data_IF_534656293589
#
_entry.id   IF_534656293589
#
_cell.length_a   1.000
_cell.length_b   1.000
_cell.length_c   1.000
_cell.angle_alpha   90.00
_cell.angle_beta   90.00
_cell.angle_gamma   90.00
#
_symmetry.space_group_name_H-M   'P 1'
#
loop_
_entity.id
_entity.type
_entity.pdbx_description
1 polymer ?
#
# COMPACT_ATOMS: atom_id res chain seq x y z
N UNK A 1 2.25 13.46 8.09
CA UNK A 1 3.21 12.58 7.98
C UNK A 1 3.17 12.02 6.49
N UNK A 2 1.74 12.18 6.25
CA UNK A 2 2.17 11.26 4.21
C UNK A 2 2.84 12.00 3.50
N UNK A 3 2.85 13.21 3.39
CA UNK A 3 3.98 14.55 2.72
C UNK A 3 5.13 14.15 3.12
N UNK A 4 6.00 13.27 4.35
CA UNK A 4 6.77 13.25 4.79
C UNK A 4 7.43 11.88 4.41
N UNK A 5 6.40 11.11 4.42
CA UNK A 5 5.95 9.78 3.96
C UNK A 5 6.91 9.74 2.37
N UNK A 6 5.83 10.28 1.34
CA UNK A 6 6.20 10.58 0.54
C UNK A 6 7.86 10.98 -0.69
N UNK A 7 7.81 12.08 0.52
CA UNK A 7 9.49 12.99 0.54
C UNK A 7 10.71 12.29 0.80
N UNK A 8 10.34 11.18 1.58
CA UNK A 8 11.39 10.34 2.29
C UNK A 8 11.40 9.14 1.23
N UNK A 9 10.41 8.60 0.49
CA UNK A 9 11.09 7.73 -0.33
C UNK A 9 11.49 8.25 -1.58
N UNK A 10 10.93 8.79 -2.18
CA UNK A 10 11.18 9.19 -3.40
C UNK A 10 12.99 9.27 -3.68
N UNK A 11 13.88 9.83 -2.60
CA UNK A 11 14.97 9.81 -3.22
C UNK A 11 15.34 8.27 -3.21
N UNK A 12 15.36 7.71 -2.35
CA UNK A 12 15.84 5.84 -2.44
C UNK A 12 14.88 5.19 -3.58
N UNK A 13 13.89 6.11 -4.15
CA UNK A 13 13.49 5.16 -5.45
C UNK A 13 14.50 5.44 -6.73
N UNK A 14 14.81 6.83 -6.71
CA UNK A 14 15.72 7.31 -7.97
C UNK A 14 16.94 6.32 -7.33
N UNK A 15 17.58 6.38 -6.43
CA UNK A 15 18.98 6.24 -6.04
C UNK A 15 19.04 4.49 -6.46
N UNK A 16 17.43 3.48 -6.20
CA UNK A 16 17.45 2.37 -6.35
C UNK A 16 17.10 2.15 -7.98
N UNK A 17 16.58 2.45 -8.54
CA UNK A 17 16.69 3.27 -10.20
C UNK A 17 18.16 3.10 -10.71
N UNK A 18 19.03 3.77 -10.17
CA UNK A 18 20.22 4.18 -10.92
C UNK A 18 20.89 3.38 -11.70
N UNK A 19 20.67 2.04 -11.78
CA UNK A 19 21.49 1.12 -12.23
C UNK A 19 20.70 -0.05 -13.01
N UNK A 20 19.07 -0.18 -12.97
CA UNK A 20 18.34 -0.59 -13.35
C UNK A 20 17.76 -0.31 -14.76
N UNK A 21 17.33 1.34 -14.75
CA UNK A 21 17.02 2.43 -15.62
C UNK A 21 18.10 2.51 -16.61
N UNK A 22 18.13 2.30 -17.99
CA UNK A 22 19.00 2.75 -18.71
C UNK A 22 18.16 2.79 -19.99
N UNK A 23 17.13 3.01 -20.05
CA UNK A 23 16.44 4.09 -21.51
C UNK A 23 15.78 5.07 -21.01
N UNK A 24 15.59 5.88 -21.98
CA UNK A 24 14.86 7.14 -21.91
C UNK A 24 14.76 7.35 -19.92
N UNK A 25 15.79 7.88 -19.42
CA UNK A 25 16.65 8.05 -18.23
C UNK A 25 15.76 9.55 -17.46
N UNK A 26 15.62 10.58 -19.15
CA UNK A 26 14.95 11.74 -18.70
C UNK A 26 13.70 11.67 -18.26
N UNK A 27 13.00 11.47 -19.03
CA UNK A 27 11.60 11.02 -19.07
C UNK A 27 11.43 10.00 -17.90
N UNK A 28 11.60 9.48 -17.10
CA UNK A 28 12.05 8.75 -16.04
C UNK A 28 11.94 9.28 -14.12
N UNK A 29 13.02 10.31 -14.76
CA UNK A 29 13.03 11.39 -13.63
C UNK A 29 12.16 12.45 -13.91
N UNK A 30 11.86 12.98 -14.80
CA UNK A 30 10.24 13.82 -15.21
C UNK A 30 8.97 13.36 -14.56
N UNK A 31 8.68 12.39 -14.52
CA UNK A 31 7.99 11.60 -14.17
C UNK A 31 7.83 11.00 -12.96
N UNK A 32 8.81 10.45 -12.25
CA UNK A 32 9.41 10.00 -10.79
C UNK A 32 9.10 11.89 -9.75
N UNK A 33 9.15 12.75 -10.15
CA UNK A 33 9.46 14.22 -9.68
C UNK A 33 7.74 14.39 -9.99
N UNK A 34 7.35 14.31 -11.22
CA UNK A 34 5.84 15.28 -10.76
C UNK A 34 4.98 13.97 -10.19
N UNK A 35 5.07 12.63 -10.37
CA UNK A 35 4.56 11.70 -9.33
C UNK A 35 4.60 12.20 -7.88
N UNK A 36 6.09 12.63 -7.38
CA UNK A 36 6.37 13.20 -5.93
C UNK A 36 5.20 14.91 -5.88
N UNK A 37 5.33 15.32 -7.00
CA UNK A 37 4.62 16.49 -6.69
C UNK A 37 2.91 16.89 -6.76
N UNK A 38 2.72 15.51 -7.39
CA UNK A 38 1.03 15.12 -7.38
C UNK A 38 1.01 14.56 -6.12
N UNK A 39 1.60 13.68 -5.52
CA UNK A 39 1.40 13.01 -4.21
C UNK A 39 1.69 14.28 -3.24
N UNK A 40 2.59 15.21 -3.23
CA UNK A 40 2.79 16.07 -2.02
C UNK A 40 1.14 16.96 -2.19
N UNK A 41 1.15 17.73 -3.57
CA UNK A 41 -0.16 18.60 -3.50
C UNK A 41 -1.20 17.59 -2.99
N UNK A 42 -1.73 16.29 -3.29
CA UNK A 42 -2.77 15.88 -3.26
C UNK A 42 -3.05 15.94 -1.27
N UNK A 43 -2.12 15.54 -0.57
CA UNK A 43 -1.93 15.29 0.98
C UNK A 43 -2.12 16.90 1.56
N UNK A 44 -1.60 17.53 0.77
CA UNK A 44 -1.82 19.28 1.35
C UNK A 44 -3.17 20.09 0.70
N UNK A 45 -4.10 19.53 0.18
CA UNK A 45 -4.96 20.08 -0.53
C UNK A 45 -5.98 20.20 0.83
N UNK A 46 -6.60 21.31 0.78
CA UNK A 46 -7.27 21.76 1.79
C UNK A 46 -8.84 21.80 0.84
N UNK A 47 -8.58 21.93 -0.34
CA UNK A 47 -9.96 22.41 -1.21
C UNK A 47 -9.89 20.85 -1.50
N UNK A 48 -11.37 20.37 -1.93
CA UNK A 48 -11.61 19.25 -2.51
C UNK A 48 -11.61 18.83 -3.78
N UNK A 49 -11.82 19.73 -4.50
CA UNK A 49 -11.96 19.91 -5.82
C UNK A 49 -10.05 19.66 -6.05
N UNK A 50 -9.36 20.38 -5.80
CA UNK A 50 -7.79 20.41 -5.81
C UNK A 50 -7.60 18.97 -5.50
N UNK A 51 -7.77 18.70 -4.40
CA UNK A 51 -7.37 17.21 -4.06
C UNK A 51 -7.94 16.35 -5.15
N UNK A 52 -9.29 16.27 -5.47
CA UNK A 52 -9.75 15.32 -6.39
C UNK A 52 -8.40 15.56 -7.73
N UNK A 53 -8.21 16.75 -7.95
CA UNK A 53 -7.14 16.64 -9.47
C UNK A 53 -5.91 16.03 -9.20
N UNK A 54 -5.08 16.34 -7.99
CA UNK A 54 -4.18 15.64 -7.52
C UNK A 54 -4.13 14.00 -7.29
N UNK A 55 -5.07 14.01 -6.93
CA UNK A 55 -5.46 12.47 -6.73
C UNK A 55 -6.01 11.80 -7.50
N UNK A 56 -6.19 11.90 -8.79
CA UNK A 56 -6.40 11.70 -10.41
C UNK A 56 -5.09 12.03 -11.15
N UNK A 57 -4.55 12.71 -11.13
CA UNK A 57 -2.95 13.44 -11.64
C UNK A 57 -2.05 12.20 -11.16
N UNK A 58 -2.22 12.09 -10.18
CA UNK A 58 -0.93 10.86 -9.87
C UNK A 58 -1.20 9.87 -10.68
N UNK A 59 -2.07 9.09 -11.21
CA UNK A 59 -2.45 8.13 -11.94
C UNK A 59 -1.67 8.30 -13.53
N UNK A 60 -1.19 9.48 -14.13
CA UNK A 60 -0.59 9.93 -15.24
C UNK A 60 0.67 9.28 -15.31
N UNK A 61 1.60 10.32 -14.31
CA UNK A 61 3.04 9.49 -14.33
C UNK A 61 2.88 7.75 -13.67
N UNK A 62 2.19 7.20 -12.68
CA UNK A 62 2.42 6.30 -12.23
C UNK A 62 1.95 5.55 -13.77
N UNK A 63 0.56 5.57 -14.64
CA UNK A 63 0.54 4.36 -15.75
C UNK A 63 1.86 4.66 -16.72
N UNK A 64 2.74 5.77 -17.05
CA UNK A 64 3.97 5.61 -17.64
C UNK A 64 5.01 5.03 -17.10
N UNK A 65 5.19 5.13 -15.70
CA UNK A 65 6.49 4.95 -15.11
C UNK A 65 6.00 3.16 -15.33
N UNK A 66 4.96 2.41 -15.14
CA UNK A 66 4.50 1.07 -15.39
C UNK A 66 4.76 0.78 -17.00
N UNK A 67 3.80 1.76 -17.80
CA UNK A 67 3.76 0.78 -19.10
C UNK A 67 4.94 1.21 -19.78
N UNK A 68 5.97 2.16 -19.30
CA UNK A 68 7.12 1.87 -20.43
C UNK A 68 8.35 1.50 -20.00
N UNK A 69 8.73 1.56 -18.66
CA UNK A 69 9.77 0.86 -17.66
C UNK A 69 9.31 -0.67 -17.15
N UNK A 70 8.18 -0.92 -17.12
CA UNK A 70 7.79 -2.34 -16.56
C UNK A 70 8.13 -3.84 -17.35
N UNK A 71 8.15 -4.56 -16.84
CA UNK A 71 8.02 -6.05 -17.08
C UNK A 71 7.09 -6.36 -18.79
N UNK A 72 6.87 -7.32 -18.56
CA UNK A 72 6.71 -8.27 -19.64
C UNK A 72 5.52 -7.72 -20.36
N UNK A 73 4.54 -7.64 -19.29
CA UNK A 73 3.30 -7.48 -19.22
C UNK A 73 2.60 -6.08 -19.27
N UNK A 74 3.58 -5.15 -18.97
CA UNK A 74 3.50 -3.69 -18.59
C UNK A 74 2.42 -2.96 -19.28
N UNK A 75 2.15 -3.69 -20.37
CA UNK A 75 0.95 -2.17 -21.15
C UNK A 75 -0.46 -3.15 -20.24
N UNK A 76 -0.62 -4.67 -19.77
CA UNK A 76 -1.73 -4.68 -19.42
C UNK A 76 -2.03 -4.63 -18.15
N UNK A 77 -1.17 -4.37 -17.41
CA UNK A 77 -1.28 -4.25 -16.00
C UNK A 77 -1.13 -2.06 -15.92
N UNK A 78 -0.53 -1.95 -16.72
CA UNK A 78 -0.85 -0.08 -16.52
C UNK A 78 -2.24 0.15 -16.62
N UNK A 79 -2.75 -0.19 -18.08
CA UNK A 79 -4.30 -0.67 -18.38
C UNK A 79 -4.76 -0.69 -17.28
N UNK A 80 -4.63 -1.75 -16.75
CA UNK A 80 -5.28 -2.04 -15.62
C UNK A 80 -5.70 -1.44 -14.33
N UNK A 81 -4.27 -1.09 -13.96
CA UNK A 81 -4.37 -0.27 -13.01
C UNK A 81 -5.18 1.16 -13.30
N UNK A 82 -4.83 1.63 -14.19
CA UNK A 82 -5.51 3.04 -14.52
C UNK A 82 -6.77 3.03 -14.43
N UNK A 83 -7.61 2.29 -15.52
CA UNK A 83 -8.99 2.06 -15.76
C UNK A 83 -10.01 1.37 -13.89
N UNK A 84 -9.24 0.28 -14.01
CA UNK A 84 -9.68 0.19 -12.19
C UNK A 84 -9.93 1.38 -11.49
N UNK A 85 -8.71 2.79 -10.95
CA UNK A 85 -8.98 3.36 -10.27
C UNK A 85 -9.68 4.62 -11.08
N UNK A 86 -9.83 4.89 -12.14
CA UNK A 86 -10.60 5.85 -12.66
C UNK A 86 -12.14 5.86 -12.48
N UNK A 87 -12.31 4.81 -12.69
CA UNK A 87 -14.16 3.81 -12.84
C UNK A 87 -14.44 4.31 -11.31
N UNK A 88 -13.76 4.31 -10.21
CA UNK A 88 -14.01 4.48 -8.89
C UNK A 88 -14.19 6.17 -8.49
N UNK A 89 -13.26 6.72 -9.23
CA UNK A 89 -12.91 8.66 -8.87
C UNK A 89 -13.94 9.34 -9.37
N UNK A 90 -14.34 8.76 -11.11
CA UNK A 90 -15.65 9.72 -11.77
C UNK A 90 -16.68 9.64 -10.50
N UNK A 91 -16.88 8.74 -10.12
CA UNK A 91 -18.42 8.82 -9.24
C UNK A 91 -18.16 9.49 -7.83
N UNK A 92 -16.89 9.67 -7.54
CA UNK A 92 -16.27 10.79 -6.45
C UNK A 92 -16.53 11.99 -7.34
N UNK A 93 -16.08 12.36 -8.40
CA UNK A 93 -16.16 13.74 -8.94
C UNK A 93 -17.77 14.17 -9.06
N UNK A 94 -18.88 13.21 -9.30
CA UNK A 94 -20.07 13.73 -9.50
C UNK A 94 -20.30 14.05 -8.10
N UNK A 95 -20.14 13.45 -7.06
CA UNK A 95 -20.62 13.83 -5.81
C UNK A 95 -19.58 15.04 -5.51
N UNK A 96 -18.60 15.34 -5.54
CA UNK A 96 -17.95 16.60 -4.99
C UNK A 96 -18.62 17.96 -5.88
N UNK A 97 -19.16 17.21 -7.41
CA UNK A 97 -19.50 19.14 -7.93
C UNK A 97 -21.06 18.74 -7.46
N UNK A 98 -21.98 17.82 -6.90
CA UNK A 98 -22.93 17.69 -6.56
C UNK A 98 -23.36 18.57 -5.42
N UNK A 99 -21.68 18.33 -3.90
CA UNK A 99 -22.16 18.79 -2.53
C UNK A 99 -22.20 20.17 -3.25
N UNK A 100 -20.86 20.77 -4.20
CA UNK A 100 -20.18 22.52 -4.46
C UNK A 100 -21.95 22.98 -5.34
N UNK A 101 -22.98 22.51 -5.76
CA UNK A 101 -23.84 22.57 -6.46
C UNK A 101 -25.00 23.27 -4.61
N UNK A 102 -24.71 22.38 -3.45
CA UNK A 102 -25.47 22.60 -2.49
C UNK A 102 -25.18 23.62 -1.14
N UNK A 103 -23.46 23.73 -1.67
CA UNK A 103 -23.11 24.23 -0.51
C UNK A 103 -22.36 25.80 -1.10
N UNK A 104 -22.10 25.91 -2.18
CA UNK A 104 -20.64 26.37 -2.79
C UNK A 104 -20.03 26.77 -2.73
N UNK A 105 -19.17 25.67 -1.52
CA UNK A 105 -17.58 25.77 -1.10
C UNK A 105 -17.52 24.65 -1.36
N UNK A 106 -16.04 24.38 -1.44
CA UNK A 106 -15.14 22.91 -1.94
C UNK A 106 -14.16 22.97 -0.38
N UNK A 107 -14.24 23.69 0.55
CA UNK A 107 -13.34 23.50 1.94
C UNK A 107 -13.32 22.28 2.09
N UNK A 108 -12.62 21.82 2.69
CA UNK A 108 -12.32 20.57 3.27
C UNK A 108 -12.65 20.61 5.22
N UNK A 109 -12.72 21.52 5.61
CA UNK A 109 -13.21 22.24 7.00
C UNK A 109 -14.63 22.67 6.75
N UNK A 110 -15.07 23.45 5.96
CA UNK A 110 -16.09 23.95 6.38
C UNK A 110 -17.73 22.59 5.54
N UNK A 111 -16.90 21.84 4.93
CA UNK A 111 -17.65 20.76 4.47
C UNK A 111 -18.02 19.51 6.12
N UNK A 112 -16.97 19.57 7.24
CA UNK A 112 -16.76 18.38 8.43
C UNK A 112 -18.47 19.22 9.60
N UNK A 113 -18.92 17.83 9.44
CA UNK A 113 -19.56 17.89 10.68
C UNK A 113 -21.47 17.58 10.51
N UNK A 114 -21.52 17.11 9.54
CA UNK A 114 -23.14 16.37 9.05
C UNK A 114 -23.93 17.24 8.28
N UNK A 115 -23.01 18.42 7.43
CA UNK A 115 -23.72 19.27 6.73
C UNK A 115 -25.16 18.58 6.02
N UNK A 116 -25.33 16.97 5.17
CA UNK A 116 -25.95 16.48 4.67
C UNK A 116 -26.98 15.98 5.35
N UNK A 117 -28.61 16.18 5.12
CA UNK A 117 -29.38 14.72 5.22
C UNK A 117 -28.55 13.67 5.12
N UNK A 118 -29.06 12.55 6.19
CA UNK A 118 -28.60 11.15 6.07
C UNK A 118 -28.84 10.45 4.90
N UNK A 119 -30.22 10.85 3.94
CA UNK A 119 -30.55 9.93 2.56
C UNK A 119 -29.72 10.43 1.76
N UNK A 120 -29.39 12.12 1.48
CA UNK A 120 -27.97 12.26 0.60
C UNK A 120 -26.45 11.73 1.12
N UNK A 121 -26.45 12.05 2.01
CA UNK A 121 -24.58 11.27 2.67
C UNK A 121 -24.55 9.56 2.19
N UNK A 122 -25.79 8.84 2.71
CA UNK A 122 -25.51 7.55 2.01
C UNK A 122 -24.74 7.32 0.54
N UNK A 123 -25.90 8.27 -0.50
CA UNK A 123 -25.41 8.51 -1.84
C UNK A 123 -24.12 8.66 -1.73
N UNK A 124 -23.52 9.96 -1.41
CA UNK A 124 -22.50 10.57 -1.37
C UNK A 124 -21.23 9.57 -1.03
N UNK A 125 -21.50 8.96 0.22
CA UNK A 125 -20.64 7.74 0.82
C UNK A 125 -20.41 6.95 -0.14
N UNK A 126 -21.26 6.45 -0.53
CA UNK A 126 -21.10 5.39 -1.62
C UNK A 126 -20.17 5.82 -2.98
N UNK A 127 -20.15 6.91 -3.53
CA UNK A 127 -19.56 7.77 -4.11
C UNK A 127 -18.28 7.66 -3.87
N UNK A 128 -18.11 8.11 -2.85
CA UNK A 128 -16.83 8.36 -2.46
C UNK A 128 -15.81 6.76 -1.83
N UNK A 129 -16.74 6.17 -1.51
CA UNK A 129 -16.07 4.77 -0.88
C UNK A 129 -16.00 4.10 -2.36
N UNK A 130 -16.24 4.20 -3.17
CA UNK A 130 -15.91 3.43 -4.86
C UNK A 130 -14.73 3.85 -5.02
N UNK A 131 -14.29 4.92 -5.02
CA UNK A 131 -13.05 5.39 -5.35
C UNK A 131 -12.09 4.74 -4.19
N UNK A 132 -12.43 5.50 -3.06
CA UNK A 132 -11.18 4.73 -1.77
C UNK A 132 -11.36 3.65 -1.89
N UNK A 133 -11.96 2.74 -2.07
CA UNK A 133 -12.12 1.39 -1.75
C UNK A 133 -11.60 0.58 -2.85
N UNK A 134 -11.62 0.83 -4.06
CA UNK A 134 -10.52 0.89 -5.46
C UNK A 134 -8.87 1.23 -4.91
N UNK A 135 -8.92 2.33 -4.20
CA UNK A 135 -7.62 3.05 -3.63
C UNK A 135 -6.70 2.15 -2.78
N UNK A 136 -7.26 1.37 -1.43
CA UNK A 136 -6.88 1.10 -0.59
C UNK A 136 -7.24 -0.88 -0.62
N UNK A 137 -7.00 -0.75 -2.23
CA UNK A 137 -7.19 -2.14 -2.52
C UNK A 137 -8.58 -3.34 -1.66
N UNK A 138 -9.56 -2.48 -1.09
CA UNK A 138 -10.39 -3.40 -0.49
C UNK A 138 -10.82 -4.93 -1.18
N UNK A 139 -11.46 -5.82 -0.63
CA UNK A 139 -12.49 -6.82 -1.33
C UNK A 139 -13.48 -6.50 -1.60
N UNK A 140 -13.80 -6.50 -3.13
CA UNK A 140 -13.29 -7.24 -4.10
C UNK A 140 -12.30 -6.66 -5.22
N UNK A 141 -12.24 -5.18 -4.61
CA UNK A 141 -11.73 -4.09 -5.59
C UNK A 141 -10.05 -4.55 -5.82
N UNK A 142 -9.47 -5.51 -5.23
CA UNK A 142 -8.14 -5.20 -5.08
C UNK A 142 -6.75 -6.12 -6.20
N UNK A 143 -8.07 -6.71 -7.61
CA UNK A 143 -7.12 -7.61 -8.37
C UNK A 143 -6.37 -6.51 -9.33
N UNK A 144 -6.20 -5.45 -9.48
CA UNK A 144 -4.92 -4.55 -9.72
C UNK A 144 -3.86 -4.57 -9.26
N UNK A 145 -3.97 -4.60 -8.03
CA UNK A 145 -2.79 -4.41 -7.25
C UNK A 145 -1.53 -4.93 -7.29
N UNK A 146 -1.65 -6.61 -7.32
CA UNK A 146 -1.21 -7.28 -7.84
C UNK A 146 -0.07 -7.96 -9.36
N UNK A 147 -0.97 -7.23 -10.14
CA UNK A 147 -0.49 -7.32 -11.29
C UNK A 147 0.25 -6.05 -11.87
N UNK A 148 -0.21 -4.63 -11.12
CA UNK A 148 0.57 -3.66 -10.89
C UNK A 148 2.13 -3.28 -10.66
N UNK A 149 1.96 -4.25 -9.61
CA UNK A 149 3.58 -4.56 -8.86
C UNK A 149 4.09 -5.60 -9.50
N UNK A 150 4.19 -6.39 -9.84
CA UNK A 150 4.61 -7.84 -10.67
C UNK A 150 5.26 -6.87 -11.92
N UNK A 151 4.63 -5.94 -12.68
CA UNK A 151 5.25 -5.55 -13.97
C UNK A 151 5.36 -4.20 -14.03
N UNK A 152 5.30 -3.42 -12.43
CA UNK A 152 6.08 -2.02 -12.56
C UNK A 152 7.30 -2.23 -12.19
N UNK A 153 8.39 -1.17 -12.30
CA UNK A 153 9.80 -1.07 -12.01
C UNK A 153 9.71 -1.28 -10.78
N UNK A 154 11.08 -1.55 -9.77
CA UNK A 154 11.53 -1.66 -8.32
C UNK A 154 10.38 -0.16 -7.87
N UNK A 155 11.31 0.66 -8.42
CA UNK A 155 11.26 2.09 -7.48
C UNK A 155 9.40 2.41 -7.42
N UNK A 156 8.56 2.08 -8.90
CA UNK A 156 7.23 2.39 -9.11
C UNK A 156 6.50 1.25 -7.93
N UNK A 157 7.01 0.00 -7.79
CA UNK A 157 6.48 -0.93 -6.81
C UNK A 157 6.58 0.27 -5.03
N UNK A 158 7.71 0.67 -5.12
CA UNK A 158 7.96 1.43 -4.22
C UNK A 158 7.03 2.35 -3.81
N UNK A 159 6.54 3.29 -4.53
CA UNK A 159 5.75 4.45 -4.32
C UNK A 159 4.61 3.84 -4.18
N UNK A 160 4.08 2.98 -5.29
CA UNK A 160 2.39 2.73 -5.58
C UNK A 160 2.07 1.46 -4.39
N UNK A 161 2.86 1.01 -3.44
CA UNK A 161 3.02 0.21 -1.89
C UNK A 161 3.40 1.22 -0.93
N UNK A 162 4.13 2.15 -1.11
CA UNK A 162 4.61 2.77 0.19
C UNK A 162 3.76 4.48 0.06
N UNK A 163 3.49 4.88 -0.71
CA UNK A 163 2.47 5.96 -0.74
C UNK A 163 0.76 5.77 -1.26
N UNK A 164 0.70 5.35 -2.66
CA UNK A 164 -0.68 5.64 -3.17
C UNK A 164 -1.67 4.71 -2.82
N UNK A 165 -1.46 3.19 -1.77
CA UNK A 165 -2.76 2.83 -1.61
C UNK A 165 -3.17 3.87 0.17
N UNK A 166 -2.49 4.60 0.85
CA UNK A 166 -2.59 5.72 1.74
C UNK A 166 -3.16 6.34 1.02
N UNK A 167 -3.22 6.98 -0.16
CA UNK A 167 -4.63 7.51 -0.44
C UNK A 167 -5.79 7.62 -0.30
N UNK A 168 -6.47 5.82 -0.68
CA UNK A 168 -7.05 5.87 -0.18
C UNK A 168 -7.89 5.76 1.24
N UNK A 169 -7.06 5.69 2.52
CA UNK A 169 -7.20 5.41 3.73
C UNK A 169 -6.85 7.22 4.49
N UNK A 170 -6.25 7.50 4.28
CA UNK A 170 -6.18 9.26 4.31
C UNK A 170 -7.93 10.02 3.82
N UNK A 171 -8.30 9.56 2.52
CA UNK A 171 -9.23 9.77 2.14
C UNK A 171 -10.61 9.41 2.62
N UNK A 172 -10.48 7.53 3.65
CA UNK A 172 -11.61 7.46 4.55
C UNK A 172 -11.86 8.45 5.43
N UNK A 173 -10.38 8.70 5.85
CA UNK A 173 -10.35 9.86 7.14
C UNK A 173 -10.58 11.18 7.24
N UNK A 174 -10.54 11.96 6.43
CA UNK A 174 -10.60 13.03 5.80
C UNK A 174 -12.07 13.53 5.22
N UNK A 175 -12.70 12.49 4.16
CA UNK A 175 -14.09 12.73 3.96
C UNK A 175 -14.84 12.07 4.57
N UNK A 176 -15.02 10.51 4.69
CA UNK A 176 -15.74 9.52 4.93
C UNK A 176 -16.36 10.08 6.70
N UNK A 177 -15.50 9.81 7.18
CA UNK A 177 -15.67 10.16 8.67
C UNK A 177 -16.90 11.28 8.76
N UNK A 178 -15.70 12.02 8.54
CA UNK A 178 -15.60 13.83 8.81
C UNK A 178 -17.24 14.22 8.19
N UNK A 179 -17.13 14.25 7.15
CA UNK A 179 -18.51 14.83 6.32
C UNK A 179 -19.44 13.97 6.23
N UNK A 180 -19.01 12.44 5.84
CA UNK A 180 -20.94 11.89 6.25
C UNK A 180 -20.64 10.58 7.44
N UNK A 181 -21.08 11.38 8.64
CA UNK A 181 -20.59 10.99 9.81
C UNK A 181 -22.13 9.85 9.84
N UNK A 182 -22.82 10.07 10.00
CA UNK A 182 -24.25 9.34 9.90
C UNK A 182 -24.39 8.14 8.81
N UNK A 183 -23.75 8.36 7.94
CA UNK A 183 -24.00 7.39 6.69
C UNK A 183 -22.37 6.49 6.91
N UNK A 184 -21.44 6.68 7.36
CA UNK A 184 -20.46 6.17 8.11
C UNK A 184 -20.45 5.04 9.02
N UNK A 185 -21.75 5.72 9.77
CA UNK A 185 -22.50 4.63 10.97
C UNK A 185 -23.31 3.35 10.20
N UNK A 186 -24.23 3.73 9.40
CA UNK A 186 -24.77 3.16 8.60
C UNK A 186 -23.84 2.00 7.92
N UNK A 187 -22.92 2.26 7.61
CA UNK A 187 -22.15 1.60 6.82
C UNK A 187 -20.86 0.70 7.15
N UNK A 188 -21.19 0.69 8.68
CA UNK A 188 -19.94 -0.03 9.71
C UNK A 188 -19.79 -1.54 9.04
N UNK A 189 -21.11 -2.10 9.25
CA UNK A 189 -21.04 -3.70 8.81
C UNK A 189 -20.69 -4.35 7.53
N UNK A 190 -20.63 -3.26 6.26
CA UNK A 190 -20.43 -3.13 5.03
C UNK A 190 -18.62 -3.27 5.04
N UNK A 191 -18.28 -2.36 5.56
CA UNK A 191 -16.94 -2.34 5.63
C UNK A 191 -15.81 -3.00 6.77
N UNK A 192 -16.70 -3.58 7.54
CA UNK A 192 -15.64 -4.23 8.51
C UNK A 192 -16.38 -5.95 7.65
N UNK A 193 -17.21 -6.55 6.95
CA UNK A 193 -17.46 -7.23 6.51
C UNK A 193 -16.33 -7.62 5.30
N UNK A 194 -16.24 -6.56 4.19
CA UNK A 194 -15.31 -6.67 3.21
C UNK A 194 -13.59 -6.52 3.80
N UNK A 195 -13.53 -5.88 4.83
CA UNK A 195 -12.49 -6.06 5.74
C UNK A 195 -11.89 -7.39 6.25
N UNK A 196 -12.60 -8.15 6.54
CA UNK A 196 -12.48 -9.37 7.21
C UNK A 196 -12.07 -10.30 5.84
N UNK A 197 -13.29 -9.94 5.07
CA UNK A 197 -13.47 -11.14 4.24
C UNK A 197 -11.27 -10.87 3.32
N UNK A 198 -11.25 -9.40 3.31
CA UNK A 198 -9.58 -8.92 2.55
C UNK A 198 -8.60 -9.81 3.16
N UNK A 199 -8.75 -9.49 5.10
CA UNK A 199 -7.29 -10.09 5.88
C UNK A 199 -7.19 -11.91 5.35
N UNK A 200 -8.87 -12.68 5.56
CA UNK A 200 -8.34 -13.98 5.99
C UNK A 200 -8.25 -14.21 3.70
N UNK A 201 -9.03 -13.78 3.40
CA UNK A 201 -9.07 -14.29 2.05
C UNK A 201 -7.51 -14.16 1.40
N UNK A 202 -6.89 -12.63 1.49
CA UNK A 202 -5.42 -12.22 0.81
C UNK A 202 -4.44 -12.78 1.58
N UNK A 203 -4.43 -13.30 2.85
CA UNK A 203 -3.29 -13.74 3.36
C UNK A 203 -3.25 -15.02 3.41
N UNK A 204 -4.65 -16.07 2.61
CA UNK A 204 -4.28 -17.27 2.12
C UNK A 204 -3.84 -17.35 1.02
N UNK A 205 -4.03 -16.41 -0.04
CA UNK A 205 -3.97 -16.30 -1.32
C UNK A 205 -2.74 -16.04 -1.59
N UNK A 206 -2.14 -14.86 -0.69
CA UNK A 206 -0.36 -14.48 0.11
C UNK A 206 0.50 -15.75 -0.24
N UNK A 207 -0.37 -16.86 0.91
CA UNK A 207 0.58 -18.00 0.95
C UNK A 207 0.62 -19.23 0.30
N UNK A 208 -0.65 -19.13 -0.87
CA UNK A 208 -0.22 -19.42 -2.34
C UNK A 208 0.89 -19.09 -3.24
N UNK A 209 0.90 -17.82 -3.24
CA UNK A 209 1.86 -17.53 -4.27
C UNK A 209 2.84 -18.06 -4.55
N UNK A 210 3.56 -18.19 -5.41
CA UNK A 210 4.79 -18.66 -6.35
C UNK A 210 6.21 -17.80 -6.89
N UNK A 211 5.28 -16.13 -6.55
CA UNK A 211 6.42 -15.06 -7.15
C UNK A 211 5.82 -14.14 -5.30
N UNK A 212 7.00 -13.44 -5.80
CA UNK A 212 7.84 -12.76 -4.51
C UNK A 212 7.34 -11.19 -4.54
N UNK A 213 6.59 -10.60 -5.75
CA UNK A 213 6.29 -9.09 -5.62
C UNK A 213 4.71 -10.00 -5.78
N UNK A 214 4.22 -10.55 -5.92
CA UNK A 214 2.68 -11.12 -5.39
C UNK A 214 2.69 -11.12 -4.26
N UNK A 215 3.32 -11.99 -3.70
CA UNK A 215 2.78 -12.29 -2.27
C UNK A 215 3.20 -11.24 -0.89
N UNK A 216 4.33 -9.89 -1.78
CA UNK A 216 4.15 -8.43 -1.04
C UNK A 216 2.86 -7.74 -1.26
N UNK A 217 2.44 -8.02 -2.43
CA UNK A 217 1.20 -7.42 -2.86
C UNK A 217 0.13 -7.58 -2.00
N UNK A 218 -0.01 -9.02 -2.08
CA UNK A 218 -1.50 -9.42 -1.17
C UNK A 218 -1.17 -9.51 0.30
N UNK A 219 -0.10 -9.43 0.99
CA UNK A 219 0.18 -8.80 2.18
C UNK A 219 -0.14 -8.04 2.62
N UNK A 220 -0.04 -6.72 1.76
CA UNK A 220 -0.43 -5.49 1.84
C UNK A 220 -2.01 -5.19 1.48
N UNK A 221 -3.02 -5.82 1.04
CA UNK A 221 -4.55 -5.52 0.90
C UNK A 221 -4.34 -6.37 2.19
N UNK A 222 -4.06 -7.29 2.91
CA UNK A 222 -4.69 -8.05 4.43
C UNK A 222 -4.42 -6.97 5.24
N UNK A 223 -2.90 -5.91 5.23
CA UNK A 223 -2.31 -5.14 6.31
C UNK A 223 -3.29 -4.16 5.98
N UNK A 224 -3.87 -3.34 4.92
CA UNK A 224 -4.88 -2.34 4.54
C UNK A 224 -6.27 -3.07 5.02
N UNK A 225 -6.56 -4.32 4.36
CA UNK A 225 -7.91 -4.46 5.90
C UNK A 225 -7.88 -4.21 7.21
N UNK A 226 -6.95 -4.63 7.74
CA UNK A 226 -6.73 -3.97 9.39
C UNK A 226 -6.94 -2.59 9.39
N UNK A 227 -5.88 -1.77 8.55
CA UNK A 227 -6.48 -0.15 8.47
C UNK A 227 -8.11 0.46 8.45
N UNK A 228 -8.65 -0.23 7.60
CA UNK A 228 -9.91 -0.10 7.24
C UNK A 228 -10.85 -0.11 8.17
N UNK A 229 -10.44 -1.21 9.45
CA UNK A 229 -11.10 -1.66 10.37
C UNK A 229 -10.76 -0.81 11.24
N UNK A 230 -9.75 -0.49 12.16
CA UNK A 230 -9.45 0.53 12.77
C UNK A 230 -9.55 2.18 12.52
N UNK A 231 -9.61 2.57 11.00
CA UNK A 231 -10.31 3.77 11.05
C UNK A 231 -11.78 3.65 10.91
N UNK A 232 -12.82 2.80 10.87
CA UNK A 232 -14.42 2.24 10.84
C UNK A 232 -14.77 2.24 12.25
N UNK A 233 -13.86 1.36 13.14
CA UNK A 233 -14.34 1.17 14.53
C UNK A 233 -14.49 2.83 15.43
N UNK A 234 -14.44 3.88 14.95
CA UNK A 234 -14.72 5.02 15.64
C UNK A 234 -14.22 5.40 16.95
N UNK A 235 -13.46 4.93 17.35
CA UNK A 235 -13.11 4.79 18.55
C UNK A 235 -11.33 5.61 18.40
N UNK A 236 -10.63 6.14 19.42
CA UNK A 236 -9.25 6.55 19.37
C UNK A 236 -8.86 5.66 19.29
N UNK A 237 -8.35 4.65 19.93
CA UNK A 237 -7.24 3.28 19.71
C UNK A 237 -7.15 2.83 17.96
N UNK A 238 -8.38 2.52 17.61
CA UNK A 238 -8.58 2.38 16.12
C UNK A 238 -8.11 3.20 14.97
N UNK A 239 -8.09 4.55 15.62
CA UNK A 239 -7.62 5.65 14.76
C UNK A 239 -6.12 5.89 14.98
N UNK A 240 -5.37 5.92 16.16
CA UNK A 240 -4.39 6.28 16.17
C UNK A 240 -3.41 4.77 15.79
N UNK A 241 -3.95 3.24 15.71
CA UNK A 241 -3.58 2.36 15.59
C UNK A 241 -3.33 2.45 13.66
N UNK A 242 -4.59 2.67 13.43
CA UNK A 242 -5.02 2.89 11.85
C UNK A 242 -3.73 4.17 11.09
N UNK A 243 -3.51 5.03 11.46
CA UNK A 243 -2.66 5.84 11.38
C UNK A 243 -1.34 5.59 11.62
N UNK A 244 -0.80 5.01 12.57
CA UNK A 244 0.96 3.91 12.94
C UNK A 244 0.79 3.32 11.60
N UNK A 245 -0.57 2.53 11.29
CA UNK A 245 -0.48 1.25 10.22
C UNK A 245 -0.07 1.55 9.09
N UNK A 246 -0.96 2.49 8.82
CA UNK A 246 -0.08 3.56 7.52
C UNK A 246 1.14 3.55 6.52
N UNK A 247 1.45 4.52 8.02
CA UNK A 247 3.09 4.64 8.20
C UNK A 247 3.91 3.50 8.00
N UNK A 248 3.67 2.90 9.51
CA UNK A 248 4.72 1.38 9.02
C UNK A 248 4.34 0.74 7.95
N UNK A 249 3.12 0.23 7.53
CA UNK A 249 3.21 -0.48 6.62
C UNK A 249 4.00 0.43 4.84
N UNK A 250 3.61 1.70 4.99
CA UNK A 250 4.38 2.66 4.38
C UNK A 250 5.86 2.17 4.12
N UNK A 251 6.86 2.36 4.94
CA UNK A 251 8.44 2.43 5.43
C UNK A 251 8.53 0.42 5.00
N UNK A 252 7.54 -0.28 5.57
CA UNK A 252 8.05 -1.58 5.70
C UNK A 252 7.61 -2.48 4.20
N UNK A 253 6.71 -2.19 3.54
CA UNK A 253 6.09 -2.36 2.50
C UNK A 253 7.24 -1.94 1.12
N UNK A 254 7.45 -0.77 0.86
CA UNK A 254 8.78 -0.49 0.60
C UNK A 254 10.03 -1.29 0.45
N UNK A 255 10.50 -0.84 1.75
CA UNK A 255 11.62 -1.86 2.23
C UNK A 255 11.49 -3.35 1.77
N UNK A 256 10.32 -4.03 1.50
CA UNK A 256 10.18 -5.48 0.93
C UNK A 256 10.46 -5.51 -0.12
N UNK A 257 9.88 -4.20 -0.97
CA UNK A 257 9.67 -4.56 -2.21
C UNK A 257 11.01 -3.45 -2.88
N UNK A 258 11.95 -3.14 -1.97
CA UNK A 258 13.39 -2.93 -2.74
C UNK A 258 14.05 -4.16 -2.40
N UNK A 259 14.31 -4.83 -1.56
CA UNK A 259 14.58 -6.03 -1.48
C UNK A 259 14.35 -7.52 -2.51
N UNK A 260 12.96 -7.18 -2.51
CA UNK A 260 13.02 -8.05 -3.85
C UNK A 260 13.35 -7.28 -5.24
N UNK A 261 13.48 -6.22 -5.49
CA UNK A 261 14.35 -5.48 -6.37
C UNK A 261 15.96 -6.03 -6.45
N UNK A 262 16.23 -6.00 -5.49
CA UNK A 262 18.10 -6.30 -5.06
C UNK A 262 18.44 -7.74 -6.06
N UNK A 263 17.50 -8.84 -5.65
CA UNK A 263 17.98 -9.78 -6.42
C UNK A 263 17.52 -9.99 -7.37
N UNK A 264 16.19 -9.49 -7.98
CA UNK A 264 15.50 -9.00 -9.24
C UNK A 264 16.61 -8.85 -10.31
N UNK A 265 17.70 -7.65 -9.94
CA UNK A 265 18.48 -7.01 -10.47
C UNK A 265 19.65 -8.00 -11.00
N UNK A 266 19.63 -8.73 -9.86
CA UNK A 266 20.77 -9.65 -9.72
C UNK A 266 20.37 -11.12 -11.02
N UNK A 267 19.58 -11.46 -10.57
CA UNK A 267 19.11 -12.95 -11.26
C UNK A 267 17.81 -12.65 -12.33
N UNK A 268 17.22 -11.55 -12.49
CA UNK A 268 15.85 -11.20 -13.23
C UNK A 268 15.05 -12.33 -13.05
N UNK A 269 14.77 -12.81 -11.86
CA UNK A 269 13.49 -13.32 -11.58
C UNK A 269 12.78 -13.38 -10.43
N UNK A 270 11.78 -13.65 -10.44
CA UNK A 270 10.91 -13.43 -8.95
C UNK A 270 10.31 -14.84 -8.65
N UNK A 271 10.72 -15.89 -9.14
CA UNK A 271 9.89 -17.06 -8.67
C UNK A 271 10.81 -17.66 -7.33
N UNK A 272 9.60 -17.80 -6.32
CA UNK A 272 9.98 -18.25 -4.80
C UNK A 272 11.29 -19.36 -4.78
N UNK A 273 10.82 -20.18 -5.67
CA UNK A 273 11.48 -21.68 -5.78
C UNK A 273 12.35 -21.41 -6.32
N UNK A 274 13.24 -20.31 -7.40
CA UNK A 274 14.56 -20.22 -8.18
C UNK A 274 15.36 -19.89 -6.69
N UNK A 275 15.62 -19.69 -5.50
CA UNK A 275 16.03 -19.29 -4.44
C UNK A 275 16.34 -20.24 -3.35
N UNK A 276 17.08 -20.10 -2.97
CA UNK A 276 17.31 -21.11 -1.54
C UNK A 276 18.97 -21.28 -0.87
N UNK A 277 19.05 -20.97 0.29
CA UNK A 277 20.40 -21.19 0.84
C UNK A 277 20.80 -19.84 0.36
N UNK A 278 20.61 -18.70 0.59
CA UNK A 278 20.71 -17.14 0.14
C UNK A 278 22.41 -17.16 1.36
N UNK A 279 21.46 -17.03 2.51
CA UNK A 279 22.24 -16.96 3.33
C UNK A 279 23.63 -16.62 3.60
N UNK A 280 24.15 -18.15 2.67
CA UNK A 280 25.70 -18.51 2.35
C UNK A 280 25.93 -17.20 1.55
N UNK A 281 25.66 -16.79 0.61
CA UNK A 281 26.45 -15.78 -0.03
C UNK A 281 25.53 -14.35 -0.26
N UNK A 282 24.62 -14.26 0.44
CA UNK A 282 23.98 -13.06 0.88
C UNK A 282 23.71 -12.73 2.35
N UNK A 283 24.80 -12.68 3.07
CA UNK A 283 24.31 -12.70 5.07
C UNK A 283 23.83 -11.03 4.83
N UNK A 284 24.44 -10.11 4.64
CA UNK A 284 23.89 -8.66 5.08
C UNK A 284 22.64 -8.62 4.54
N UNK A 285 22.06 -9.19 2.78
CA UNK A 285 20.58 -9.12 2.70
C UNK A 285 20.09 -10.06 3.52
N UNK A 286 20.37 -11.02 4.07
CA UNK A 286 19.59 -11.85 4.97
C UNK A 286 19.21 -11.85 5.89
N UNK A 287 19.79 -10.72 6.81
CA UNK A 287 19.75 -9.70 8.21
C UNK A 287 18.30 -8.73 8.04
N UNK A 288 18.88 -8.07 6.91
CA UNK A 288 18.31 -6.96 6.54
C UNK A 288 16.83 -7.20 6.20
N UNK A 289 16.72 -8.21 4.70
CA UNK A 289 14.97 -9.09 4.71
C UNK A 289 14.68 -9.33 5.83
N UNK A 290 15.17 -10.36 6.96
CA UNK A 290 14.70 -10.81 8.20
C UNK A 290 13.70 -9.38 8.92
N UNK A 291 14.66 -8.44 9.39
CA UNK A 291 13.79 -6.95 10.08
C UNK A 291 12.52 -6.80 8.97
N UNK A 292 12.77 -6.74 8.20
CA UNK A 292 11.55 -6.29 7.23
C UNK A 292 10.79 -7.08 7.28
N UNK A 293 10.74 -8.53 7.69
CA UNK A 293 9.83 -9.47 7.19
C UNK A 293 8.93 -9.33 8.65
N UNK A 294 9.79 -9.46 9.76
CA UNK A 294 9.27 -9.55 11.00
C UNK A 294 8.60 -8.34 11.57
N UNK A 295 9.26 -6.89 10.78
CA UNK A 295 7.85 -5.93 11.25
C UNK A 295 6.91 -5.81 10.36
N UNK A 296 6.80 -6.84 9.09
CA UNK A 296 5.45 -6.84 8.28
C UNK A 296 4.97 -7.95 9.32
N UNK A 297 5.24 -8.92 10.22
CA UNK A 297 4.69 -9.89 10.94
C UNK A 297 3.85 -9.20 11.69
N UNK A 298 4.22 -8.04 12.64
CA UNK A 298 4.39 -7.48 13.38
C UNK A 298 4.50 -7.32 14.88
N UNK A 299 5.77 -7.77 14.76
CA UNK A 299 6.44 -8.38 15.86
C UNK A 299 6.68 -7.38 16.57
N UNK A 300 6.31 -7.17 18.45
CA UNK A 300 6.63 -6.36 19.25
C UNK A 300 8.41 -5.84 19.57
N UNK A 301 8.40 -4.50 19.30
CA UNK A 301 9.22 -3.75 19.18
C UNK A 301 9.92 -3.09 17.85
N UNK A 302 8.93 -3.02 16.39
CA UNK A 302 8.13 -2.70 15.24
C UNK A 302 7.67 -1.98 15.07
N UNK A 303 7.33 -0.89 14.44
CA UNK A 303 6.25 0.20 14.03
C UNK A 303 5.27 -0.60 13.52
N UNK A 304 4.85 -1.72 12.85
CA UNK A 304 3.87 -2.75 12.52
C UNK A 304 3.07 -3.26 13.89
N UNK A 305 3.94 -3.80 14.68
CA UNK A 305 2.88 -4.03 15.71
C UNK A 305 2.24 -3.09 16.58
N UNK A 306 2.72 -1.80 17.02
CA UNK A 306 2.10 -0.64 17.69
C UNK A 306 0.91 -0.36 16.38
N UNK A 307 0.99 -0.10 15.45
CA UNK A 307 -0.45 0.02 14.32
C UNK A 307 -1.39 -1.11 14.15
N UNK A 308 -1.22 -2.48 14.13
CA UNK A 308 -1.79 -3.69 14.34
C UNK A 308 -2.67 -3.96 15.92
N UNK A 309 -1.57 -3.63 16.70
CA UNK A 309 -2.47 -3.95 18.23
C UNK A 309 -3.25 -2.92 18.53
N UNK A 310 -2.98 -1.45 18.54
CA UNK A 310 -3.94 -0.73 18.21
C UNK A 310 -5.22 -0.76 18.16
N UNK A 311 -4.76 -1.39 16.57
CA UNK A 311 -6.20 -1.31 15.55
C UNK A 311 -7.38 -2.59 16.00
N UNK A 312 -6.55 -3.39 16.43
CA UNK A 312 -7.21 -4.91 17.33
C UNK A 312 -7.99 -4.54 18.50
N UNK A 313 -7.06 -3.69 19.22
CA UNK A 313 -7.44 -3.57 20.74
C UNK A 313 -8.99 -2.53 20.59
N UNK A 314 -8.57 -1.37 19.76
CA UNK A 314 -9.83 -0.81 19.00
C UNK A 314 -11.37 -1.60 18.76
N UNK A 315 -10.71 -2.38 17.45
CA UNK A 315 -11.96 -3.25 17.33
C UNK A 315 -12.59 -3.99 18.22
N UNK A 316 -11.86 -4.73 19.49
CA UNK A 316 -11.82 -5.65 20.46
C UNK A 316 -12.71 -4.76 21.58
N UNK A 317 -12.41 -3.36 21.92
CA UNK A 317 -13.53 -2.74 22.23
C UNK A 317 -15.15 -2.34 21.17
N UNK A 318 -15.06 -2.21 20.19
CA UNK A 318 -16.52 -2.36 19.55
C UNK A 318 -17.42 -3.97 19.36
N UNK A 319 -16.70 -4.86 19.01
CA UNK A 319 -16.47 -5.90 18.69
C UNK A 319 -15.98 -7.01 18.92
N UNK A 320 -16.05 -8.05 19.53
CA UNK A 320 -15.32 -9.41 19.73
C UNK A 320 -14.96 -10.24 18.67
N UNK A 321 -16.36 -10.34 18.15
CA UNK A 321 -16.17 -11.39 16.64
C UNK A 321 -15.24 -10.75 15.90
N UNK A 322 -15.20 -9.08 15.63
CA UNK A 322 -14.39 -8.68 14.65
C UNK A 322 -12.83 -8.39 14.48
N UNK A 323 -12.35 -8.26 16.18
CA UNK A 323 -11.41 -8.68 16.59
C UNK A 323 -10.94 -10.24 16.66
N UNK A 324 -11.36 -10.98 17.10
CA UNK A 324 -11.36 -12.48 16.80
C UNK A 324 -10.71 -12.77 15.03
N UNK A 325 -11.21 -12.38 14.37
CA UNK A 325 -11.26 -12.68 12.90
C UNK A 325 -9.67 -11.53 12.33
N UNK A 326 -10.10 -10.29 13.02
CA UNK A 326 -8.78 -9.62 12.63
C UNK A 326 -7.53 -9.71 12.83
N UNK A 327 -7.50 -10.64 14.50
CA UNK A 327 -6.01 -11.68 14.82
C UNK A 327 -5.80 -12.81 13.86
N UNK A 328 -6.93 -13.39 13.23
CA UNK A 328 -6.16 -14.24 12.82
C UNK A 328 -5.28 -13.47 11.11
N UNK A 329 -5.53 -12.35 10.80
CA UNK A 329 -4.44 -11.82 10.40
C UNK A 329 -3.42 -11.78 10.42
N UNK A 330 -3.09 -12.03 11.81
CA UNK A 330 -1.39 -11.48 12.45
C UNK A 330 -0.48 -13.10 12.27
N UNK A 331 -1.84 -13.73 12.52
CA UNK A 331 -1.25 -15.85 12.42
C UNK A 331 -0.80 -15.98 11.24
N UNK A 332 -1.87 -15.51 10.13
CA UNK A 332 -1.56 -15.56 9.12
C UNK A 332 -0.39 -14.62 8.39
N UNK A 333 -0.23 -13.71 8.42
CA UNK A 333 1.32 -12.91 8.04
C UNK A 333 1.71 -13.64 8.86
N UNK A 334 2.35 -13.96 9.65
CA UNK A 334 3.32 -14.45 10.06
C UNK A 334 4.01 -16.09 9.41
N UNK A 335 2.66 -16.57 8.92
CA UNK A 335 2.92 -17.70 8.18
C UNK A 335 3.59 -17.79 6.88
N UNK A 336 2.38 -16.73 6.24
CA UNK A 336 3.28 -16.48 4.57
C UNK A 336 4.38 -15.30 4.56
N UNK A 337 4.92 -14.84 5.31
CA UNK A 337 6.09 -14.12 5.49
C UNK A 337 7.39 -14.54 6.04
N UNK A 338 7.22 -15.60 7.30
CA UNK A 338 7.82 -16.84 7.52
C UNK A 338 8.42 -17.98 6.52
N UNK A 339 7.38 -18.10 5.71
CA UNK A 339 7.33 -19.03 5.00
C UNK A 339 8.38 -18.59 3.55
N UNK A 340 7.73 -17.90 3.38
CA UNK A 340 8.46 -16.92 1.98
C UNK A 340 9.97 -16.48 2.57
N UNK A 341 10.64 -16.28 3.89
CA UNK A 341 11.77 -15.83 4.27
C UNK A 341 12.83 -17.50 4.03
N UNK A 342 11.80 -18.17 4.72
CA UNK A 342 12.84 -19.70 4.96
C UNK A 342 12.83 -20.31 3.74
N UNK A 343 12.29 -20.17 2.26
CA UNK A 343 12.35 -21.03 1.47
C UNK A 343 13.64 -19.81 0.18
N UNK A 344 13.78 -18.58 0.82
CA UNK A 344 14.72 -17.74 -0.13
C UNK A 344 16.08 -18.06 0.52
N UNK A 345 15.96 -17.80 2.12
CA UNK A 345 17.08 -17.71 2.93
C UNK A 345 17.80 -18.52 3.07
N UNK A 346 17.13 -19.81 4.01
CA UNK A 346 17.25 -20.97 4.36
C UNK A 346 17.31 -22.08 3.36
N UNK A 347 17.86 -23.06 3.68
CA UNK A 347 18.18 -24.57 2.68
C UNK A 347 19.03 -24.77 1.80
N UNK A 348 19.49 -25.56 1.54
CA UNK A 348 20.38 -26.16 0.67
C UNK A 348 20.26 -25.23 -0.88
N UNK A 349 21.44 -24.57 -1.32
CA UNK A 349 21.67 -24.27 -2.50
C UNK A 349 21.82 -24.87 -3.41
N UNK A 350 20.96 -25.15 -4.35
CA UNK A 350 20.57 -26.18 -5.03
C UNK A 350 21.34 -25.77 -6.19
N UNK A 351 20.86 -23.94 -6.93
CA UNK A 351 20.86 -23.67 -8.06
C UNK A 351 22.21 -23.04 -8.41
N UNK A 352 22.85 -23.48 -9.50
CA UNK A 352 24.38 -22.85 -9.85
C UNK A 352 24.80 -21.68 -10.07
N UNK A 353 23.37 -20.83 -10.19
CA UNK A 353 23.39 -19.59 -10.84
C UNK A 353 23.38 -18.67 -9.45
N UNK A 354 22.84 -19.29 -8.12
CA UNK A 354 23.24 -18.63 -7.04
C UNK A 354 24.58 -18.15 -6.67
N UNK A 355 25.71 -19.02 -7.47
CA UNK A 355 27.11 -19.59 -6.69
C UNK A 355 27.41 -17.91 -6.13
N UNK A 356 27.63 -16.87 -7.46
CA UNK A 356 28.38 -15.58 -7.31
C UNK A 356 27.47 -14.62 -7.62
N UNK A 357 26.43 -15.10 -6.94
CA UNK A 357 25.66 -13.72 -6.39
C UNK A 357 25.92 -13.04 -4.95
N UNK A 358 26.33 -11.56 -5.55
CA UNK A 358 26.81 -10.57 -4.57
C UNK A 358 26.24 -10.29 -3.45
N UNK A 359 26.64 -9.92 -2.43
CA UNK A 359 25.90 -8.91 -1.41
C UNK A 359 25.75 -8.23 -1.62
N UNK A 360 24.94 -6.99 -0.63
CA UNK A 360 24.75 -5.86 -0.88
C UNK A 360 25.53 -4.66 -0.94
N UNK A 361 25.46 -4.06 -1.88
CA UNK A 361 26.02 -2.94 -2.41
C UNK A 361 26.35 -1.87 -1.19
N UNK A 362 27.30 -0.50 -1.39
CA UNK A 362 27.14 0.40 -0.59
C UNK A 362 25.43 1.33 -0.89
N UNK A 363 25.63 1.14 -2.10
CA UNK A 363 24.55 2.01 -2.30
C UNK A 363 23.12 1.40 -1.69
N UNK A 364 23.17 0.20 -1.88
CA UNK A 364 21.63 -0.63 -1.46
C UNK A 364 21.57 -0.59 -0.27
N UNK A 365 23.05 -0.65 0.54
CA UNK A 365 22.90 0.02 2.34
C UNK A 365 22.44 1.12 2.43
N UNK A 366 22.83 1.96 1.65
CA UNK A 366 22.78 3.57 1.79
C UNK A 366 20.84 3.78 2.13
N UNK A 367 20.37 2.99 0.73
CA UNK A 367 18.89 3.06 0.50
C UNK A 367 18.12 2.23 1.97
N UNK A 368 19.39 1.03 2.17
CA UNK A 368 17.93 0.38 3.66
C UNK A 368 18.36 0.38 4.86
N UNK A 369 19.20 1.20 5.04
CA UNK A 369 19.88 1.46 6.59
C UNK A 369 19.24 2.31 7.28
N UNK A 370 18.76 3.89 6.43
CA UNK A 370 17.53 4.50 6.67
C UNK A 370 16.30 4.15 7.27
N UNK A 371 15.49 2.68 6.57
CA UNK A 371 14.14 2.30 6.47
C UNK A 371 14.36 1.42 7.20
N UNK A 372 15.44 0.72 8.10
CA UNK A 372 16.02 0.53 9.09
C UNK A 372 15.65 1.01 10.38
N UNK A 373 15.89 2.38 10.33
CA UNK A 373 16.45 2.88 11.73
C UNK A 373 14.75 3.23 11.80
N UNK A 374 13.68 3.57 11.14
CA UNK A 374 12.30 3.94 10.96
C UNK A 374 11.57 3.55 11.24
#
# INVERSE_FOLDING_TARGET
FMILLSTFLTPFCILASWKSITKKIKEYMIAFLLLETFLVGMFSSIDMLLFYIFFEAVLIPMFLIIGIWGGERRIYASFKFFLYTLLGSVLMLIAIIFMYQITDSMNIAELQGNFFHKKVQIFLWLAFFASFAVKIPMWPFHTWLPDAHVEAPTAGSVILAGVLLKMGAYGFIRFSIGMFPEASEFFLPLIFSLSVIAIIYTSLVAFAQTDMKKLIAYSSVAHMGIVTIGIFVLNQQGIEGAMMQILSHGIVSAALFLCVGIIYDRMHTRKINFYGGLVNRMPKYAVVFMIFVLASIGLPGTSGFIGEFLTILGAFKHNTFLAFFATTGIILSAAYMLYLYKRIIFGLQTNEKLKDILDLDLREMIIMIPLIIV
#
